data_IF_435966060096
#
_entry.id   IF_435966060096
#
_cell.length_a   1.000
_cell.length_b   1.000
_cell.length_c   1.000
_cell.angle_alpha   90.00
_cell.angle_beta   90.00
_cell.angle_gamma   90.00
#
_symmetry.space_group_name_H-M   'P 1'
#
loop_
_entity.id
_entity.type
_entity.pdbx_description
1 polymer ?
#
# COMPACT_ATOMS: atom_id res chain seq x y z
N UNK A 1 -11.08 13.49 0.85
CA UNK A 1 -10.52 14.70 0.34
C UNK A 1 -9.27 14.21 0.00
N UNK A 2 -8.18 14.25 0.76
CA UNK A 2 -6.65 14.49 1.19
C UNK A 2 -6.57 13.21 1.11
N UNK A 3 -6.91 12.34 1.40
CA UNK A 3 -6.65 11.27 1.75
C UNK A 3 -7.21 10.36 0.61
N UNK A 4 -7.84 10.47 -0.62
CA UNK A 4 -7.90 10.23 -1.97
C UNK A 4 -6.84 11.08 -2.39
N UNK A 5 -6.48 12.19 -2.41
CA UNK A 5 -5.62 12.87 -3.32
C UNK A 5 -4.00 11.96 -3.15
N UNK A 6 -3.87 11.82 -0.97
CA UNK A 6 -2.57 11.10 -0.97
C UNK A 6 -2.54 9.88 -1.60
N UNK A 7 -3.26 9.16 -1.41
CA UNK A 7 -3.28 7.95 -2.19
C UNK A 7 -3.48 7.57 -3.51
N UNK A 8 -3.69 8.75 -4.27
CA UNK A 8 -3.55 8.68 -5.39
C UNK A 8 -5.04 8.03 -5.94
N UNK A 9 -6.42 7.99 -5.55
CA UNK A 9 -7.80 7.44 -5.97
C UNK A 9 -8.57 8.17 -6.52
N UNK A 10 -9.54 7.55 -7.42
CA UNK A 10 -10.17 7.57 -7.79
C UNK A 10 -11.63 7.99 -7.15
N UNK A 11 -12.87 9.01 -7.07
CA UNK A 11 -13.59 9.26 -6.36
C UNK A 11 -14.46 7.71 -5.62
N UNK A 12 -14.76 6.92 -7.03
CA UNK A 12 -15.50 5.75 -6.99
C UNK A 12 -14.98 4.60 -6.12
N UNK A 13 -13.79 4.71 -6.38
CA UNK A 13 -12.47 3.84 -5.73
C UNK A 13 -12.59 4.17 -4.23
N UNK A 14 -12.72 5.25 -3.89
CA UNK A 14 -12.57 5.75 -3.06
C UNK A 14 -13.89 5.80 -1.77
N UNK A 15 -14.36 6.18 -2.66
CA UNK A 15 -16.14 5.77 -1.81
C UNK A 15 -16.82 4.48 -1.77
N UNK A 16 -15.68 3.33 -2.79
CA UNK A 16 -16.17 1.82 -2.34
C UNK A 16 -15.53 1.80 -1.01
N UNK A 17 -14.08 2.19 -0.78
CA UNK A 17 -13.70 1.98 0.07
C UNK A 17 -14.21 2.48 1.47
N UNK A 18 -14.63 3.67 1.70
CA UNK A 18 -15.50 3.82 2.55
C UNK A 18 -16.46 3.04 2.95
N UNK A 19 -17.43 2.68 1.99
CA UNK A 19 -18.54 1.34 2.20
C UNK A 19 -18.25 0.52 2.95
N UNK A 20 -17.00 -0.19 2.46
CA UNK A 20 -16.49 -1.58 3.09
C UNK A 20 -16.27 -0.74 4.65
N UNK A 21 -15.59 0.04 4.56
CA UNK A 21 -15.05 0.41 6.57
C UNK A 21 -16.04 0.27 7.13
N UNK A 22 -17.38 1.27 6.53
CA UNK A 22 -18.61 1.27 7.17
C UNK A 22 -19.51 -0.05 7.76
N UNK A 23 -19.50 -0.80 6.93
CA UNK A 23 -19.95 -1.98 7.65
C UNK A 23 -19.24 -3.02 8.00
N UNK A 24 -17.89 -2.85 8.14
CA UNK A 24 -16.87 -3.72 9.16
C UNK A 24 -17.00 -3.06 10.29
N UNK A 25 -17.29 -4.44 11.57
CA UNK A 25 -16.97 -3.86 12.73
C UNK A 25 -15.56 -3.20 13.48
N UNK A 26 -15.83 -2.08 14.35
CA UNK A 26 -15.02 -1.19 14.74
C UNK A 26 -15.06 0.11 14.75
N UNK A 27 -13.54 0.89 14.58
CA UNK A 27 -14.29 2.64 14.26
C UNK A 27 -13.54 2.36 12.60
N UNK A 28 -14.71 3.38 12.28
CA UNK A 28 -14.90 3.34 10.47
C UNK A 28 -13.41 4.33 9.99
N UNK A 29 -13.14 5.07 10.72
CA UNK A 29 -11.92 6.04 10.58
C UNK A 29 -10.56 4.63 10.77
N UNK A 30 -10.04 4.07 11.59
CA UNK A 30 -9.29 3.61 11.74
C UNK A 30 -9.23 2.27 10.52
N UNK A 31 -10.33 1.44 10.60
CA UNK A 31 -10.72 0.66 9.19
C UNK A 31 -10.31 0.94 7.78
N UNK A 32 -10.93 2.70 7.45
CA UNK A 32 -10.69 3.02 6.27
C UNK A 32 -8.81 3.68 6.65
N UNK A 33 -8.35 3.79 7.47
CA UNK A 33 -7.02 3.76 6.88
C UNK A 33 -6.30 2.30 7.08
N UNK A 34 -6.52 1.35 7.45
CA UNK A 34 -6.34 0.35 7.21
C UNK A 34 -6.52 -0.36 5.77
N UNK A 35 -7.95 -0.29 5.16
CA UNK A 35 -8.13 -0.55 3.75
C UNK A 35 -6.97 0.38 2.54
N UNK A 36 -6.95 1.28 3.09
CA UNK A 36 -5.80 1.97 2.57
C UNK A 36 -4.39 1.59 2.20
N UNK A 37 -4.10 1.20 3.33
CA UNK A 37 -2.72 0.74 3.85
C UNK A 37 -2.34 -0.30 3.42
N UNK A 38 -3.64 -0.98 2.94
CA UNK A 38 -3.24 -2.66 2.61
C UNK A 38 -3.35 -2.56 1.31
N UNK A 39 -3.71 -1.60 0.45
CA UNK A 39 -3.39 -1.41 -0.86
C UNK A 39 -2.24 -2.25 -1.38
N UNK A 40 -1.82 -3.18 -2.31
CA UNK A 40 -0.78 -3.49 -3.35
C UNK A 40 0.28 -2.74 -3.69
N UNK A 41 -0.54 -1.55 -4.02
CA UNK A 41 0.37 -0.51 -4.98
C UNK A 41 0.87 0.71 -3.27
N UNK A 42 0.08 0.92 -2.12
CA UNK A 42 0.52 1.17 -1.44
C UNK A 42 1.79 0.55 -0.39
N UNK A 43 1.73 -0.33 -0.23
CA UNK A 43 2.46 -1.32 0.26
C UNK A 43 3.51 -1.56 -0.40
N UNK A 44 3.95 -1.50 -1.73
CA UNK A 44 5.16 -1.40 -2.36
C UNK A 44 5.78 0.02 -1.97
N UNK A 45 5.09 0.82 -2.16
CA UNK A 45 5.59 2.56 -1.44
C UNK A 45 6.15 1.78 -0.29
N UNK A 46 5.10 2.18 0.64
CA UNK A 46 5.85 1.96 1.88
C UNK A 46 6.97 1.45 2.62
N UNK A 47 6.80 0.03 1.43
CA UNK A 47 8.20 -0.72 1.39
C UNK A 47 9.33 -0.42 0.86
N UNK A 48 8.99 0.72 0.53
CA UNK A 48 10.70 1.35 0.05
C UNK A 48 11.14 0.72 -1.24
N UNK A 49 9.89 0.08 -2.08
CA UNK A 49 10.23 -0.43 -3.47
C UNK A 49 9.85 0.78 -4.80
N UNK A 50 9.56 1.73 -4.77
CA UNK A 50 9.10 2.50 -5.37
C UNK A 50 9.55 4.29 -4.69
N UNK A 51 9.28 5.27 -5.33
CA UNK A 51 9.83 6.43 -5.24
C UNK A 51 8.17 7.14 -4.90
N UNK A 52 7.45 6.59 -5.71
CA UNK A 52 6.29 7.64 -5.16
C UNK A 52 4.96 6.48 -5.66
N UNK A 53 3.76 6.91 -4.86
CA UNK A 53 2.73 5.93 -5.26
C UNK A 53 1.91 5.55 -6.39
N UNK A 54 2.27 6.71 -7.36
CA UNK A 54 2.05 6.18 -9.18
C UNK A 54 3.31 5.46 -9.55
N UNK A 55 4.15 5.70 -9.18
CA UNK A 55 5.44 4.49 -9.81
C UNK A 55 4.98 3.33 -9.07
N UNK A 56 4.88 3.35 -7.68
CA UNK A 56 4.80 1.78 -7.55
C UNK A 56 2.93 1.85 -7.94
N UNK A 57 2.15 2.31 -8.60
CA UNK A 57 0.83 1.64 -8.85
C UNK A 57 1.56 1.11 -10.44
N UNK A 58 2.22 2.02 -10.99
CA UNK A 58 2.58 1.08 -12.81
C UNK A 58 3.55 0.34 -12.49
N UNK A 59 4.29 0.03 -11.29
CA UNK A 59 5.10 -1.23 -10.89
C UNK A 59 4.44 -2.70 -10.89
N UNK A 60 3.16 -2.57 -10.48
CA UNK A 60 2.40 -3.36 -9.77
C UNK A 60 1.52 -3.72 -11.01
N UNK A 61 0.74 -2.54 -12.04
CA UNK A 61 0.11 -3.25 -12.94
C UNK A 61 1.21 -3.69 -14.01
N UNK A 62 2.35 -3.66 -14.20
CA UNK A 62 3.19 -4.15 -15.44
C UNK A 62 3.54 -5.35 -15.01
N UNK A 63 3.22 -5.87 -13.38
CA UNK A 63 3.48 -7.39 -13.42
C UNK A 63 4.75 -7.57 -12.81
N UNK A 64 5.27 -6.31 -12.48
CA UNK A 64 6.69 -6.76 -11.39
C UNK A 64 6.75 -7.66 -10.18
N UNK A 65 5.73 -7.85 -9.64
CA UNK A 65 5.17 -8.35 -7.85
C UNK A 65 4.94 -9.53 -8.37
N UNK A 66 5.29 -10.12 -7.37
CA UNK A 66 4.44 -11.93 -6.61
C UNK A 66 3.78 -11.47 -4.91
N UNK A 67 2.48 -12.14 -4.85
CA UNK A 67 2.31 -11.90 -3.76
C UNK A 67 1.60 -13.74 -3.37
N UNK A 68 2.82 -14.12 -2.40
CA UNK A 68 3.00 -15.87 -1.61
C UNK A 68 2.97 -16.39 -3.02
N UNK A 69 4.10 -15.89 -3.95
CA UNK A 69 4.82 -16.98 -5.18
C UNK A 69 3.83 -16.68 -6.68
N UNK A 70 2.53 -16.00 -6.63
CA UNK A 70 1.82 -15.22 -7.57
C UNK A 70 1.88 -14.49 -8.11
N UNK A 71 1.80 -14.03 -9.32
CA UNK A 71 1.82 -12.68 -10.17
C UNK A 71 0.47 -11.89 -9.88
N UNK A 72 0.68 -10.53 -9.25
CA UNK A 72 -0.47 -10.12 -9.03
C UNK A 72 0.31 -8.63 -9.37
N UNK A 73 -1.05 -8.17 -10.45
CA UNK A 73 -1.20 -6.78 -11.04
C UNK A 73 -2.10 -6.01 -10.88
N UNK A 74 -2.91 -6.25 -9.95
CA UNK A 74 -3.85 -5.50 -9.26
C UNK A 74 -3.53 -4.55 -8.03
N UNK A 75 -3.39 -3.27 -8.29
CA UNK A 75 -2.92 -2.21 -7.43
C UNK A 75 -4.04 -2.38 -6.37
N UNK A 76 -5.41 -2.42 -6.22
CA UNK A 76 -6.13 -2.61 -4.83
C UNK A 76 -6.13 -3.93 -4.26
N UNK A 77 -5.30 -4.73 -4.43
CA UNK A 77 -5.18 -6.02 -4.67
C UNK A 77 -5.16 -5.65 -2.65
N UNK A 78 -5.87 -6.12 -1.75
CA UNK A 78 -5.73 -6.24 -0.32
C UNK A 78 -4.19 -6.97 0.29
N UNK A 79 -3.36 -6.53 0.63
CA UNK A 79 -2.39 -7.70 1.43
C UNK A 79 -3.12 -8.10 2.95
N UNK A 80 -2.44 -9.12 3.40
CA UNK A 80 -2.67 -9.24 5.04
C UNK A 80 -1.84 -10.15 5.20
N UNK A 81 -1.46 -10.16 7.09
CA UNK A 81 -0.37 -10.83 7.82
C UNK A 81 -0.07 -11.95 7.41
N UNK A 82 1.21 -12.12 7.33
CA UNK A 82 1.72 -13.38 6.49
C UNK A 82 2.25 -13.48 5.35
N UNK A 83 1.63 -12.44 4.23
CA UNK A 83 1.66 -12.21 3.04
C UNK A 83 2.84 -11.88 2.64
N UNK A 84 3.45 -12.76 1.93
CA UNK A 84 5.13 -12.12 1.77
C UNK A 84 4.91 -11.88 0.02
N UNK A 85 5.46 -10.38 -0.52
CA UNK A 85 4.90 -9.77 -1.36
C UNK A 85 6.79 -9.52 -2.05
N UNK A 86 7.10 -9.89 -3.15
CA UNK A 86 8.47 -10.04 -3.69
C UNK A 86 8.25 -10.04 -5.00
N UNK A 87 9.63 -9.22 -5.54
CA UNK A 87 9.67 -9.02 -6.92
C UNK A 87 9.76 -10.52 -8.14
N UNK A 88 8.80 -10.50 -8.91
CA UNK A 88 9.20 -11.52 -9.76
C UNK A 88 10.33 -11.71 -10.68
N UNK A 89 9.93 -13.03 -11.61
CA UNK A 89 11.18 -13.03 -12.12
C UNK A 89 11.40 -11.47 -13.44
N UNK A 90 10.21 -11.25 -14.07
CA UNK A 90 10.84 -9.64 -14.19
C UNK A 90 11.50 -8.55 -14.09
N UNK A 91 10.91 -8.50 -12.86
CA UNK A 91 10.97 -7.96 -11.80
C UNK A 91 12.51 -7.61 -11.07
N UNK A 92 13.10 -9.16 -11.16
CA UNK A 92 13.81 -9.05 -10.14
C UNK A 92 15.85 -8.69 -11.48
N UNK A 93 15.45 -8.61 -13.02
CA UNK A 93 16.24 -8.06 -13.74
C UNK A 93 15.65 -6.91 -13.95
N UNK A 94 14.83 -6.04 -13.78
CA UNK A 94 14.74 -5.07 -14.07
C UNK A 94 15.57 -3.75 -13.96
N UNK A 95 15.78 -2.55 -14.83
CA UNK A 95 16.13 -1.69 -14.46
C UNK A 95 15.58 -0.38 -12.95
N UNK A 96 14.20 -0.95 -12.91
CA UNK A 96 13.95 -0.86 -11.77
C UNK A 96 14.36 -1.20 -10.41
N UNK A 97 14.84 -2.05 -10.03
CA UNK A 97 15.26 -2.30 -9.05
C UNK A 97 16.71 -2.14 -9.35
N UNK A 98 17.29 -2.44 -9.95
CA UNK A 98 18.93 -1.59 -10.23
C UNK A 98 19.17 -0.58 -9.71
N UNK A 99 18.14 0.37 -9.91
CA UNK A 99 18.17 2.08 -9.76
C UNK A 99 17.78 2.21 -9.04
N UNK A 100 16.89 1.70 -7.89
CA UNK A 100 16.63 1.61 -6.57
C UNK A 100 17.61 1.27 -6.00
N UNK A 101 18.40 -0.01 -5.82
CA UNK A 101 19.63 -0.27 -5.45
C UNK A 101 20.94 1.00 -5.46
N UNK A 102 20.97 1.50 -6.03
CA UNK A 102 21.73 2.53 -6.24
C UNK A 102 20.95 3.60 -5.75
N UNK A 103 19.59 4.42 -5.74
CA UNK A 103 19.62 5.14 -4.94
C UNK A 103 18.18 4.99 -4.42
N UNK A 104 18.36 4.67 -3.30
CA UNK A 104 17.47 4.04 -2.15
C UNK A 104 16.33 4.87 -1.79
N UNK A 105 15.24 4.47 -1.23
CA UNK A 105 14.41 5.17 -1.04
C UNK A 105 14.72 5.78 0.63
N UNK A 106 14.71 6.95 0.96
CA UNK A 106 14.86 7.07 2.31
C UNK A 106 13.25 7.61 3.07
N UNK A 107 13.28 6.52 3.75
CA UNK A 107 11.83 6.49 4.27
C UNK A 107 12.01 5.79 5.64
N UNK A 108 11.44 6.03 7.04
CA UNK A 108 11.48 4.61 7.76
C UNK A 108 10.27 3.43 7.44
N UNK A 109 10.65 2.53 7.19
CA UNK A 109 10.12 1.40 7.26
C UNK A 109 9.03 1.41 8.55
N UNK A 110 7.52 0.85 7.50
CA UNK A 110 6.56 0.86 8.90
C UNK A 110 6.37 -0.53 9.28
N UNK A 111 6.17 -0.02 10.99
CA UNK A 111 6.27 -1.47 12.00
C UNK A 111 5.50 -2.84 11.63
N UNK A 112 4.68 -2.60 10.49
CA UNK A 112 3.53 -3.67 9.96
C UNK A 112 4.43 -4.46 8.60
N UNK A 113 5.72 -3.82 8.24
CA UNK A 113 6.46 -4.54 7.35
C UNK A 113 7.62 -5.11 8.06
N UNK A 114 8.23 -6.16 7.37
CA UNK A 114 9.78 -6.23 7.30
C UNK A 114 10.31 -6.33 6.01
N UNK A 115 11.59 -6.12 5.62
CA UNK A 115 12.07 -5.74 4.55
C UNK A 115 13.12 -6.49 4.35
N UNK A 116 14.13 -7.32 3.30
CA UNK A 116 15.50 -7.92 3.60
C UNK A 116 16.40 -6.70 3.12
N UNK A 117 17.79 -6.86 3.63
CA UNK A 117 18.65 -6.17 2.82
C UNK A 117 18.68 -5.37 1.47
N UNK A 118 18.53 -6.98 0.89
CA UNK A 118 18.65 -6.51 -0.91
C UNK A 118 17.43 -6.01 -1.75
N UNK A 119 16.32 -5.44 -0.70
CA UNK A 119 15.25 -4.80 -1.41
C UNK A 119 14.17 -6.15 -2.28
N UNK A 120 13.99 -7.17 -2.11
CA UNK A 120 13.36 -8.21 -3.04
C UNK A 120 12.35 -8.94 -2.38
N UNK A 121 12.27 -8.89 -0.46
CA UNK A 121 11.21 -9.55 -0.23
C UNK A 121 10.98 -8.74 0.75
N UNK A 122 8.92 -8.57 1.15
CA UNK A 122 8.86 -7.64 2.19
C UNK A 122 7.37 -8.92 2.62
N UNK A 123 7.58 -8.92 4.07
CA UNK A 123 6.73 -9.95 4.73
C UNK A 123 6.12 -8.94 5.60
N UNK A 124 4.39 -8.90 4.97
CA UNK A 124 3.50 -8.62 6.31
C UNK A 124 3.47 -8.81 7.52
N UNK A 125 3.59 -8.21 8.75
CA UNK A 125 3.80 -8.93 9.75
C UNK A 125 2.23 -8.48 10.90
N UNK A 126 1.60 -7.77 10.49
CA UNK A 126 0.62 -7.10 10.58
C UNK A 126 -0.26 -6.34 10.43
N UNK A 127 -1.23 -6.41 10.68
CA UNK A 127 -2.20 -5.16 10.04
C UNK A 127 -1.51 -3.48 10.61
N UNK A 128 -1.80 -3.06 9.44
CA UNK A 128 -1.22 -1.19 9.96
C UNK A 128 -2.28 -0.59 10.49
N UNK A 129 -1.68 -0.18 11.92
CA UNK A 129 -2.49 0.38 12.58
C UNK A 129 -2.98 2.20 12.25
N UNK A 130 -3.63 2.94 12.64
CA UNK A 130 -4.05 4.18 12.28
C UNK A 130 -2.38 4.79 12.19
N UNK A 131 -2.09 4.78 13.38
CA UNK A 131 -1.18 5.71 13.52
C UNK A 131 0.28 5.74 12.32
N UNK A 132 0.43 4.58 11.23
CA UNK A 132 1.42 4.39 10.44
C UNK A 132 0.71 4.80 9.45
N UNK A 133 -0.92 5.21 9.12
CA UNK A 133 -1.78 5.91 7.99
C UNK A 133 -0.93 7.64 7.97
N UNK A 134 -1.32 7.54 6.97
CA UNK A 134 -0.71 9.35 6.22
C UNK A 134 -1.50 10.59 7.30
N UNK A 135 -0.31 10.89 8.04
CA UNK A 135 -0.73 11.81 8.88
C UNK A 135 -1.70 13.28 8.47
N UNK A 136 -1.04 13.21 7.22
CA UNK A 136 -1.50 14.99 6.69
C UNK A 136 -3.15 14.79 6.10
N UNK A 137 -4.24 13.21 6.51
CA UNK A 137 -5.32 13.59 6.78
C UNK A 137 -6.08 13.08 7.79
N UNK A 138 -7.35 13.37 7.83
CA UNK A 138 -8.44 13.55 9.36
C UNK A 138 -9.19 12.62 8.95
N UNK A 139 -8.62 10.85 9.52
CA UNK A 139 -9.69 9.84 8.94
C UNK A 139 -11.25 10.57 9.54
N UNK A 140 -11.31 11.24 10.77
CA UNK A 140 -12.45 11.59 11.67
C UNK A 140 -13.49 12.40 10.91
N UNK A 141 -12.77 13.62 10.32
CA UNK A 141 -13.71 14.50 9.26
C UNK A 141 -14.08 13.78 8.12
N UNK A 142 -13.20 12.65 7.55
CA UNK A 142 -13.44 11.97 5.98
C UNK A 142 -14.85 11.20 6.76
N UNK A 143 -14.77 10.59 7.77
CA UNK A 143 -16.01 9.59 7.90
C UNK A 143 -17.53 10.67 8.53
N UNK A 144 -17.60 11.60 9.21
CA UNK A 144 -18.08 12.60 9.05
C UNK A 144 -18.86 13.13 7.59
N UNK A 145 -17.47 13.76 6.75
CA UNK A 145 -17.98 14.12 5.41
C UNK A 145 -19.00 13.08 4.86
N UNK A 146 -18.44 11.74 4.62
CA UNK A 146 -19.32 10.73 3.95
C UNK A 146 -20.64 9.89 4.12
N UNK A 147 -20.50 10.12 5.94
CA UNK A 147 -21.65 9.91 6.85
C UNK A 147 -22.88 10.63 6.44
N UNK A 148 -22.98 12.09 5.97
CA UNK A 148 -23.92 12.55 5.70
C UNK A 148 -24.89 12.59 4.74
#
# INVERSE_FOLDING_TARGET
QKAREIYGLLEKQFRRFFSIASKTPGVTGDTLVQLLERRLDNTVYRAGLAHSRPQARQLVRHGHFQVNGRRTDIPSYLVKPGDILAWGPQGLNSQYLKDLKENPVIQPLPAWLSRDEELTTIKVITMPSREEGESAFDAKAIVEFYAR
#
